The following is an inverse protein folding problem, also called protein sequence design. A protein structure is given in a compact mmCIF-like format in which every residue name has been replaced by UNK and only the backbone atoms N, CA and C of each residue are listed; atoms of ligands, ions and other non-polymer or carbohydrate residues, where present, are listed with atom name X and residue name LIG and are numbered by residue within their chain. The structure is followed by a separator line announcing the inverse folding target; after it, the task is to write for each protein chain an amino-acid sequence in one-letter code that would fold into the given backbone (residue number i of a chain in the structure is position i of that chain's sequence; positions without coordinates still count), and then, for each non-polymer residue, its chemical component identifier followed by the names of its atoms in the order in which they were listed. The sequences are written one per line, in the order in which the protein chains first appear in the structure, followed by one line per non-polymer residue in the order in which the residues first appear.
data_IF_825534739415
#
_entry.id   IF_825534739415
#
_cell.length_a   1.000
_cell.length_b   1.000
_cell.length_c   1.000
_cell.angle_alpha   90.00
_cell.angle_beta   90.00
_cell.angle_gamma   90.00
#
_symmetry.space_group_name_H-M   'P 1'
#
loop_
_entity.id
_entity.type
_entity.pdbx_description
1 polymer ?
#
# COMPACT_ATOMS: atom_id res chain seq x y z
N UNK A 1 0.62 -10.77 -9.74
CA UNK A 1 0.31 -10.62 -8.48
C UNK A 1 -0.78 -10.16 -8.45
N UNK A 2 -1.70 -10.17 -7.30
CA UNK A 2 -3.11 -9.39 -6.95
C UNK A 2 -3.20 -8.27 -7.04
N UNK A 3 -4.01 -7.25 -7.95
CA UNK A 3 -3.85 -5.51 -7.93
C UNK A 3 -4.81 -5.49 -6.17
N UNK A 4 -3.89 -4.40 -5.55
CA UNK A 4 -4.04 -4.07 -3.74
C UNK A 4 -5.31 -3.60 -4.03
N UNK A 5 -5.87 -3.54 -2.70
CA UNK A 5 -7.56 -3.01 -2.92
C UNK A 5 -7.24 -1.48 -2.92
N UNK A 6 -7.63 -0.62 -3.90
CA UNK A 6 -7.55 0.76 -4.18
C UNK A 6 -8.46 1.57 -3.99
N UNK A 7 -8.86 1.94 -2.91
CA UNK A 7 -10.09 3.06 -2.23
C UNK A 7 -10.53 4.10 -3.15
N UNK A 8 -11.86 4.23 -4.18
CA UNK A 8 -11.83 5.81 -5.02
C UNK A 8 -11.74 6.98 -3.57
N UNK A 9 -11.50 7.89 -3.63
CA UNK A 9 -11.83 8.89 -2.69
C UNK A 9 -13.13 9.94 -2.97
N UNK A 10 -13.38 10.05 -4.30
CA UNK A 10 -14.39 10.07 -4.48
C UNK A 10 -13.98 12.12 -4.68
N UNK A 11 -12.30 12.44 -5.12
CA UNK A 11 -11.96 13.73 -5.75
C UNK A 11 -12.53 14.21 -6.69
N UNK A 12 -13.06 15.50 -6.66
CA UNK A 12 -13.43 16.65 -7.53
C UNK A 12 -12.13 17.13 -8.26
N UNK A 13 -11.86 16.53 -9.19
CA UNK A 13 -10.75 17.84 -10.16
C UNK A 13 -10.75 18.68 -10.29
N UNK A 14 -10.10 20.15 -11.34
CA UNK A 14 -10.81 21.33 -11.55
C UNK A 14 -11.70 21.13 -12.77
N UNK A 15 -10.65 20.14 -13.80
CA UNK A 15 -10.62 19.78 -14.96
C UNK A 15 -10.77 18.51 -15.36
N UNK A 16 -10.97 17.61 -16.49
CA UNK A 16 -10.72 16.41 -16.56
C UNK A 16 -9.19 16.05 -16.67
N UNK A 17 -8.85 15.16 -16.13
CA UNK A 17 -7.14 14.57 -15.91
C UNK A 17 -6.69 14.29 -16.72
N UNK A 18 -5.41 14.75 -17.71
CA UNK A 18 -4.48 13.99 -18.89
C UNK A 18 -4.80 13.11 -19.19
N UNK A 19 -4.32 12.47 -20.06
CA UNK A 19 -4.53 10.85 -20.43
C UNK A 19 -3.00 10.51 -19.90
N UNK A 20 -3.13 9.16 -18.94
CA UNK A 20 -2.04 8.07 -19.12
C UNK A 20 -0.41 8.27 -19.82
N UNK A 21 0.45 8.18 -19.73
CA UNK A 21 1.61 8.84 -19.92
C UNK A 21 2.41 7.50 -20.65
N UNK A 22 2.81 7.88 -22.09
CA UNK A 22 3.09 6.64 -23.35
C UNK A 22 3.99 5.91 -22.54
N UNK A 23 4.82 5.83 -21.67
CA UNK A 23 5.82 5.27 -20.90
C UNK A 23 5.66 5.77 -19.32
N UNK A 24 6.39 4.78 -18.40
CA UNK A 24 6.74 4.86 -17.64
C UNK A 24 8.19 3.97 -16.92
N UNK A 25 9.15 4.73 -16.69
CA UNK A 25 10.10 4.57 -16.59
C UNK A 25 10.68 5.03 -14.94
N UNK A 26 9.71 5.18 -13.91
CA UNK A 26 10.18 5.57 -13.02
C UNK A 26 8.78 5.33 -12.20
N UNK A 27 8.81 4.74 -10.83
CA UNK A 27 7.46 5.11 -9.76
C UNK A 27 8.13 5.66 -8.66
N UNK A 28 7.72 7.06 -8.40
CA UNK A 28 8.87 7.79 -7.31
C UNK A 28 7.93 7.91 -6.36
N UNK A 29 8.42 7.76 -4.98
CA UNK A 29 7.71 7.71 -3.91
C UNK A 29 8.00 9.17 -3.48
N UNK A 30 6.99 9.69 -2.75
CA UNK A 30 7.13 11.21 -2.33
C UNK A 30 6.40 11.16 -0.95
N UNK A 31 7.28 11.67 0.06
CA UNK A 31 5.84 12.51 1.41
C UNK A 31 5.56 13.73 1.29
N UNK A 32 4.80 13.97 1.62
CA UNK A 32 4.09 15.56 1.73
C UNK A 32 4.83 16.37 2.44
N UNK A 33 5.12 16.35 3.60
CA UNK A 33 6.55 16.89 4.09
C UNK A 33 5.37 17.59 5.05
N UNK A 34 4.07 16.80 5.66
CA UNK A 34 3.53 17.50 6.79
C UNK A 34 2.51 16.32 7.49
N UNK A 35 2.85 16.83 8.79
CA UNK A 35 2.83 16.17 10.02
C UNK A 35 1.15 14.72 9.58
N UNK A 36 0.42 15.36 9.31
CA UNK A 36 -0.93 14.65 9.42
C UNK A 36 -2.11 14.76 8.16
N UNK A 37 -1.73 15.57 7.30
CA UNK A 37 -2.70 15.73 5.73
C UNK A 37 -2.85 14.73 5.10
N UNK A 38 -3.86 13.61 5.06
CA UNK A 38 -4.53 12.94 4.02
C UNK A 38 -4.46 13.75 2.20
N UNK A 39 -5.03 12.74 2.03
CA UNK A 39 -5.37 12.65 0.52
C UNK A 39 -6.44 14.17 0.35
N UNK A 40 -7.70 13.93 0.90
CA UNK A 40 -8.61 15.11 1.16
C UNK A 40 -7.70 16.56 1.08
N UNK A 41 -6.75 16.87 1.98
CA UNK A 41 -6.36 17.90 2.62
C UNK A 41 -5.15 18.07 1.11
N UNK A 42 -4.34 17.65 0.84
CA UNK A 42 -3.29 17.41 -0.22
C UNK A 42 -4.05 17.95 -1.18
N UNK A 43 -4.81 17.35 -1.64
CA UNK A 43 -6.03 17.36 -3.12
C UNK A 43 -6.43 18.85 -3.09
N UNK A 44 -6.86 19.39 -1.91
CA UNK A 44 -7.41 20.90 -1.58
C UNK A 44 -6.21 21.74 -1.84
N UNK A 45 -4.95 21.68 -1.27
CA UNK A 45 -3.88 22.51 -0.95
C UNK A 45 -3.39 22.46 -2.50
N UNK A 46 -3.57 21.28 -3.06
CA UNK A 46 -2.82 21.40 -4.28
C UNK A 46 -3.55 22.55 -5.76
N UNK A 47 -5.44 22.27 -5.47
CA UNK A 47 -6.16 23.28 -5.82
C UNK A 47 -5.79 24.06 -5.86
N UNK A 48 -6.22 24.81 -4.53
CA UNK A 48 -6.67 25.59 -3.85
C UNK A 48 -5.54 27.05 -3.93
N UNK A 49 -4.02 26.20 -3.45
CA UNK A 49 -2.75 27.05 -3.41
C UNK A 49 -1.45 27.14 -4.00
N UNK A 50 -1.71 25.88 -4.77
CA UNK A 50 -0.62 25.73 -6.03
C UNK A 50 -0.96 25.66 -7.16
N UNK A 51 -2.91 25.85 -7.42
CA UNK A 51 -3.24 26.58 -8.57
C UNK A 51 -3.41 24.87 -9.80
N UNK A 52 -3.22 23.60 -8.91
CA UNK A 52 -3.13 22.33 -9.74
C UNK A 52 -4.73 22.37 -10.33
N UNK A 53 -4.85 21.09 -11.11
CA UNK A 53 -5.84 20.46 -10.89
C UNK A 53 -6.34 19.50 -9.94
N UNK A 54 -5.53 19.11 -8.88
CA UNK A 54 -6.08 18.22 -7.53
C UNK A 54 -4.92 18.09 -7.30
N UNK A 55 -4.80 16.57 -6.54
CA UNK A 55 -3.62 16.01 -5.87
C UNK A 55 -2.62 15.60 -7.07
N UNK A 56 -0.95 15.56 -7.00
CA UNK A 56 -0.42 15.56 -7.70
C UNK A 56 0.16 14.02 -8.41
N UNK A 57 -0.64 13.48 -7.22
CA UNK A 57 0.02 12.12 -6.41
C UNK A 57 -0.95 10.68 -7.90
N UNK A 58 -0.45 9.97 -8.57
CA UNK A 58 -0.88 9.14 -8.87
C UNK A 58 -1.44 8.10 -7.98
N UNK A 59 -1.19 7.89 -6.50
CA UNK A 59 -2.21 7.34 -5.71
C UNK A 59 -1.18 7.92 -4.32
N UNK A 60 -2.11 7.68 -3.32
CA UNK A 60 -1.66 7.95 -1.78
C UNK A 60 -1.95 6.80 -0.72
N UNK A 61 -1.28 6.73 0.12
CA UNK A 61 -0.86 5.95 1.03
C UNK A 61 -1.26 6.61 2.62
N UNK A 62 -2.18 6.44 2.98
CA UNK A 62 -2.43 6.33 4.61
C UNK A 62 -1.67 6.12 5.34
N UNK A 63 -1.78 6.66 6.85
CA UNK A 63 -0.94 5.76 7.78
C UNK A 63 -1.43 4.81 8.04
N UNK A 64 -2.63 3.83 7.91
CA UNK A 64 -3.01 2.68 7.83
C UNK A 64 -2.84 2.25 6.78
N UNK A 65 -2.05 2.22 5.95
CA UNK A 65 -1.85 1.42 4.92
C UNK A 65 -3.00 1.55 3.69
N UNK A 66 -4.43 2.55 3.85
CA UNK A 66 -5.12 2.55 2.74
C UNK A 66 -4.08 2.99 1.75
N UNK A 67 -4.40 2.39 0.66
CA UNK A 67 -4.53 2.97 -0.59
C UNK A 67 -5.47 3.62 -1.19
N UNK A 68 -4.79 4.91 -1.80
CA UNK A 68 -6.29 6.02 -2.54
C UNK A 68 -5.99 5.64 -3.76
N UNK A 69 -6.69 6.32 -4.75
CA UNK A 69 -6.51 6.41 -5.95
C UNK A 69 -6.80 8.03 -6.35
N UNK A 70 -5.19 8.83 -6.89
CA UNK A 70 -5.02 9.69 -6.72
C UNK A 70 -5.59 10.09 -8.07
N UNK A 71 -4.73 10.44 -9.24
CA UNK A 71 -5.03 10.75 -9.98
C UNK A 71 -4.40 8.93 -11.15
N UNK A 72 -4.92 8.05 -10.79
CA UNK A 72 -4.64 7.00 -11.41
C UNK A 72 -3.16 6.66 -12.24
N UNK A 73 -3.85 5.89 -13.31
CA UNK A 73 -2.62 6.06 -14.65
C UNK A 73 -2.77 7.06 -15.45
N UNK A 74 -2.76 8.59 -15.15
CA UNK A 74 -2.90 9.52 -15.51
C UNK A 74 -1.92 10.78 -15.46
N UNK A 75 -1.41 11.60 -16.30
CA UNK A 75 0.01 12.08 -15.91
C UNK A 75 -0.22 12.81 -14.51
N UNK A 76 0.85 12.74 -13.57
CA UNK A 76 1.52 13.15 -12.57
C UNK A 76 1.17 14.48 -12.49
N UNK A 77 1.56 15.05 -11.11
CA UNK A 77 2.45 16.20 -10.82
C UNK A 77 3.25 16.44 -9.80
N UNK A 78 4.13 15.45 -9.67
CA UNK A 78 4.95 15.45 -8.98
C UNK A 78 6.22 15.74 -8.66
N UNK A 79 7.24 15.38 -10.03
CA UNK A 79 8.39 16.45 -10.13
C UNK A 79 8.59 16.64 -11.78
N UNK A 80 8.60 17.68 -11.86
CA UNK A 80 8.65 18.87 -13.10
C UNK A 80 9.97 18.03 -14.00
N UNK A 81 9.74 18.56 -14.92
CA UNK A 81 10.51 17.27 -16.05
C UNK A 81 10.22 15.88 -16.28
N UNK A 82 9.80 15.64 -15.31
CA UNK A 82 9.20 14.10 -15.14
C UNK A 82 7.92 13.52 -15.04
N UNK A 83 7.22 14.47 -14.85
CA UNK A 83 5.83 13.92 -15.16
C UNK A 83 4.82 13.17 -16.08
N UNK A 84 5.74 13.19 -17.67
CA UNK A 84 5.52 12.43 -18.48
C UNK A 84 5.72 10.86 -18.45
N UNK A 85 6.88 10.48 -17.80
CA UNK A 85 7.91 8.79 -17.96
C UNK A 85 7.53 8.49 -16.49
N UNK A 86 7.00 9.12 -15.41
CA UNK A 86 6.70 8.47 -13.96
C UNK A 86 5.06 8.37 -13.64
N UNK A 87 5.11 7.42 -12.67
CA UNK A 87 3.93 7.55 -11.86
C UNK A 87 4.16 7.85 -10.41
N UNK A 88 3.54 9.10 -9.51
CA UNK A 88 3.97 9.21 -8.59
C UNK A 88 3.32 8.61 -7.22
N UNK A 89 3.56 7.71 -6.40
CA UNK A 89 2.88 7.84 -5.43
C UNK A 89 2.98 8.41 -3.75
N UNK A 90 2.63 8.64 -3.55
CA UNK A 90 2.29 9.81 -2.24
C UNK A 90 2.42 9.36 -1.00
N UNK A 91 2.49 9.37 0.40
CA UNK A 91 2.83 9.32 1.56
C UNK A 91 1.98 9.82 2.63
N UNK A 92 1.06 9.78 3.87
CA UNK A 92 0.97 10.71 4.45
C UNK A 92 2.22 10.71 5.38
N UNK A 93 2.34 11.95 5.92
CA UNK A 93 3.47 12.43 6.89
C UNK A 93 4.62 12.81 6.30
N UNK A 94 5.66 13.46 7.02
CA UNK A 94 6.99 14.11 6.87
C UNK A 94 7.75 13.08 7.54
N UNK A 95 8.60 12.48 6.65
CA UNK A 95 9.24 11.67 6.85
C UNK A 95 10.50 12.36 7.08
N UNK A 96 10.82 13.82 7.39
CA UNK A 96 12.33 14.66 7.85
C UNK A 96 12.45 13.95 8.90
N UNK A 97 11.04 14.20 9.51
CA UNK A 97 11.27 14.16 11.38
C UNK A 97 10.44 12.31 11.44
N UNK A 98 9.25 12.02 10.78
CA UNK A 98 8.12 10.72 11.29
C UNK A 98 8.78 9.84 10.71
N UNK A 99 8.88 8.51 11.12
CA UNK A 99 8.89 6.81 10.72
C UNK A 99 7.59 6.93 9.90
N UNK A 100 7.94 6.09 8.79
CA UNK A 100 6.91 5.34 8.06
C UNK A 100 6.17 4.21 8.98
N UNK A 101 5.40 4.07 8.88
CA UNK A 101 4.77 2.76 9.41
C UNK A 101 4.66 1.36 8.87
N UNK A 102 4.46 0.34 9.23
CA UNK A 102 4.43 -0.80 9.15
C UNK A 102 3.46 -1.37 8.05
N UNK A 103 2.00 -0.62 8.01
CA UNK A 103 0.73 -0.79 6.95
C UNK A 103 1.70 0.01 5.92
N UNK A 104 2.14 1.39 5.58
CA UNK A 104 2.41 2.08 4.60
C UNK A 104 3.56 1.39 3.82
N UNK A 105 4.54 0.45 4.70
CA UNK A 105 5.20 -0.25 3.68
C UNK A 105 4.91 -1.25 3.01
N UNK A 106 3.90 -2.47 4.00
CA UNK A 106 3.32 -3.23 3.47
C UNK A 106 2.70 -2.70 1.97
N UNK A 107 2.22 -1.77 2.12
CA UNK A 107 0.90 -1.21 1.03
C UNK A 107 1.69 -0.92 -0.12
N UNK A 108 3.09 0.21 0.21
CA UNK A 108 3.67 0.51 -0.91
C UNK A 108 4.37 -0.77 -1.43
N UNK A 109 4.80 -1.67 -0.74
CA UNK A 109 5.84 -2.88 -1.43
C UNK A 109 4.44 -3.37 -2.37
N UNK A 110 3.16 -3.73 -1.74
CA UNK A 110 2.31 -4.26 -2.77
C UNK A 110 1.68 -3.31 -4.37
N UNK A 111 1.41 -1.73 -3.57
CA UNK A 111 1.24 -1.33 -4.89
C UNK A 111 2.20 -1.36 -5.88
N UNK A 112 3.30 -0.88 -5.61
CA UNK A 112 4.74 -0.86 -6.58
C UNK A 112 5.09 -2.11 -7.62
N UNK A 113 4.53 -3.34 -6.21
CA UNK A 113 5.13 -4.66 -7.20
C UNK A 113 3.90 -4.66 -8.51
N UNK A 114 2.04 -4.59 -7.81
CA UNK A 114 1.65 -4.57 -8.97
C UNK A 114 1.63 -3.49 -9.88
N UNK A 115 2.03 -2.02 -9.96
CA UNK A 115 2.47 -1.58 -11.32
C UNK A 115 3.60 -2.09 -11.83
N UNK A 116 4.63 -2.66 -11.23
CA UNK A 116 5.91 -3.22 -12.12
C UNK A 116 5.42 -4.10 -12.96
N UNK A 117 4.37 -4.80 -12.86
CA UNK A 117 3.73 -5.85 -13.94
C UNK A 117 3.14 -5.24 -15.04
N UNK A 118 2.37 -4.19 -14.92
CA UNK A 118 2.35 -3.38 -15.98
C UNK A 118 3.27 -2.51 -17.09
N UNK A 119 4.61 -2.33 -15.93
CA UNK A 119 5.47 -1.04 -16.32
C UNK A 119 7.21 -2.40 -15.73
N UNK A 120 7.22 -3.42 -16.19
CA UNK A 120 8.52 -3.97 -15.66
C UNK A 120 9.79 -3.52 -15.80
N UNK A 121 9.70 -2.27 -16.76
CA UNK A 121 11.52 -1.55 -17.04
C UNK A 121 11.36 -0.41 -16.13
N UNK A 122 10.17 0.00 -14.94
CA UNK A 122 10.44 0.72 -14.45
C UNK A 122 11.21 1.34 -12.85
N UNK A 123 12.00 2.14 -12.78
CA UNK A 123 12.66 2.19 -11.77
C UNK A 123 11.93 2.85 -10.53
N UNK A 124 11.79 2.07 -9.22
CA UNK A 124 11.57 2.96 -7.98
C UNK A 124 12.11 3.60 -7.41
N UNK A 125 11.87 5.07 -6.86
CA UNK A 125 13.03 5.65 -6.66
C UNK A 125 12.30 7.07 -5.50
N UNK A 126 13.53 7.30 -5.44
CA UNK A 126 12.57 8.70 -4.38
C UNK A 126 13.09 9.98 -5.49
N UNK A 127 12.23 11.07 -5.18
CA UNK A 127 12.23 12.17 -5.22
C UNK A 127 13.12 13.05 -5.89
N UNK A 128 13.98 12.97 -4.57
CA UNK A 128 15.45 13.17 -4.39
C UNK A 128 16.64 12.67 -5.08
N UNK A 129 16.03 11.30 -6.00
CA UNK A 129 17.04 10.80 -7.03
C UNK A 129 16.68 11.52 -8.12
N UNK A 130 15.51 12.30 -8.53
CA UNK A 130 15.49 13.03 -9.95
C UNK A 130 15.49 14.75 -9.70
N UNK A 131 15.83 15.09 -8.58
CA UNK A 131 15.33 16.69 -8.32
C UNK A 131 16.27 17.23 -6.50
N UNK A 132 16.77 18.23 -6.63
CA UNK A 132 17.31 18.79 -5.17
C UNK A 132 16.35 19.18 -4.54
N UNK A 133 15.87 17.81 -3.69
CA UNK A 133 14.53 18.03 -2.42
C UNK A 133 15.07 17.18 -1.67
N UNK A 134 14.70 17.05 -0.46
CA UNK A 134 14.69 15.85 0.87
C UNK A 134 13.69 15.31 0.44
N UNK A 135 12.72 15.01 -0.12
CA UNK A 135 11.73 14.08 -0.59
C UNK A 135 12.22 12.95 -0.56
N UNK A 136 11.37 11.82 -0.26
CA UNK A 136 10.27 11.47 0.64
C UNK A 136 11.26 11.49 1.75
N UNK A 137 12.01 12.45 2.40
CA UNK A 137 12.36 12.47 3.83
C UNK A 137 13.25 11.37 4.00
N UNK A 138 14.20 11.44 4.93
CA UNK A 138 15.37 10.85 5.46
C UNK A 138 14.85 9.55 6.35
N UNK A 139 13.78 9.59 6.89
CA UNK A 139 13.07 8.25 7.79
C UNK A 139 12.22 7.84 7.00
N UNK A 140 11.99 7.87 5.70
CA UNK A 140 11.02 7.24 4.39
C UNK A 140 12.05 5.65 4.33
N UNK A 141 11.66 4.65 4.46
CA UNK A 141 11.88 3.30 4.67
C UNK A 141 12.63 2.75 2.93
N UNK A 142 12.69 3.76 2.16
CA UNK A 142 13.45 3.46 0.98
C UNK A 142 14.00 1.58 0.70
N UNK A 143 14.94 1.37 1.57
CA UNK A 143 15.70 0.15 1.33
C UNK A 143 15.01 -0.62 1.58
N UNK A 144 13.82 -0.85 2.86
CA UNK A 144 13.51 -2.12 3.18
C UNK A 144 11.83 -2.27 2.01
N UNK A 145 11.55 -1.14 1.68
CA UNK A 145 10.48 -0.81 0.32
C UNK A 145 11.61 -2.18 -0.85
N UNK A 146 12.25 -1.40 -1.77
CA UNK A 146 13.10 -2.03 -2.40
C UNK A 146 13.42 -3.80 -2.16
N UNK A 147 13.87 -4.18 -0.98
CA UNK A 147 14.27 -5.42 -0.28
C UNK A 147 12.86 -5.92 -0.62
N UNK A 148 11.71 -5.61 -0.32
CA UNK A 148 10.17 -6.29 -0.24
C UNK A 148 9.97 -6.27 -1.36
N UNK A 149 10.50 -5.44 -2.40
CA UNK A 149 10.02 -6.16 -4.05
C UNK A 149 10.70 -6.78 -4.32
N UNK A 150 12.09 -6.81 -3.84
CA UNK A 150 13.28 -7.81 -4.30
C UNK A 150 12.61 -9.51 -4.09
N UNK A 151 12.26 -9.37 -2.79
CA UNK A 151 11.44 -10.86 -2.52
C UNK A 151 10.62 -11.31 -2.69
N UNK A 152 9.41 -10.19 -3.33
CA UNK A 152 8.50 -10.67 -3.67
C UNK A 152 8.61 -10.91 -5.46
N UNK A 153 9.61 -10.04 -5.67
CA UNK A 153 9.93 -11.33 -7.22
C UNK A 153 10.53 -12.18 -7.51
N UNK A 154 10.82 -13.17 -5.96
CA UNK A 154 11.69 -14.02 -6.06
C UNK A 154 10.98 -14.95 -5.34
N UNK A 155 10.21 -14.55 -5.12
CA UNK A 155 8.43 -15.54 -3.99
C UNK A 155 7.74 -15.97 -5.76
N UNK A 156 7.69 -14.98 -6.70
CA UNK A 156 7.06 -15.03 -7.66
C UNK A 156 7.70 -16.84 -8.31
N UNK A 157 8.52 -17.38 -7.68
CA UNK A 157 8.75 -18.38 -7.73
C UNK A 157 8.43 -19.39 -6.60
N UNK A 158 7.15 -20.05 -6.97
CA UNK A 158 6.07 -20.23 -5.88
C UNK A 158 6.05 -19.96 -5.22
N UNK A 159 4.13 -19.19 -5.15
CA UNK A 159 3.18 -19.10 -4.43
C UNK A 159 2.94 -20.46 -3.80
N UNK A 160 3.60 -20.88 -2.74
CA UNK A 160 2.57 -22.01 -2.48
C UNK A 160 2.13 -21.28 -0.79
N UNK A 161 1.16 -21.28 -0.28
CA UNK A 161 0.59 -21.29 0.86
C UNK A 161 0.88 -21.60 1.72
N UNK A 162 1.79 -20.68 2.51
CA UNK A 162 3.12 -21.24 3.63
C UNK A 162 2.16 -21.66 4.88
N UNK A 163 2.39 -23.08 5.32
CA UNK A 163 1.73 -23.73 6.49
C UNK A 163 2.26 -23.36 7.27
N UNK A 164 1.52 -22.53 9.01
CA UNK A 164 1.86 -21.87 9.91
C UNK A 164 1.22 -23.29 11.07
N UNK A 165 2.20 -23.67 11.79
CA UNK A 165 2.37 -24.19 12.85
C UNK A 165 1.07 -23.74 13.64
N UNK A 166 -0.23 -23.76 14.08
CA UNK A 166 -0.10 -23.31 15.73
C UNK A 166 -0.39 -24.39 16.78
N UNK A 167 0.21 -23.71 18.20
CA UNK A 167 0.02 -24.40 19.03
C UNK A 167 -0.77 -23.70 19.94
N UNK A 168 -1.91 -24.59 20.69
CA UNK A 168 -3.05 -24.20 21.50
C UNK A 168 -2.63 -25.00 22.98
N UNK A 169 -2.20 -24.54 24.30
CA UNK A 169 -1.71 -25.49 25.44
C UNK A 169 -0.72 -26.16 25.12
N UNK A 170 0.33 -25.75 23.99
CA UNK A 170 1.32 -26.80 24.40
C UNK A 170 1.13 -28.06 23.33
N UNK A 171 -0.16 -27.91 22.41
CA UNK A 171 0.01 -28.88 21.46
C UNK A 171 -0.63 -28.24 20.42
N UNK A 172 0.06 -28.86 19.42
CA UNK A 172 -0.07 -28.80 17.88
C UNK A 172 -1.65 -28.85 17.76
N UNK A 173 -2.25 -27.75 16.71
CA UNK A 173 -3.49 -28.00 16.57
C UNK A 173 -3.22 -28.12 14.88
N UNK A 174 -4.45 -27.98 14.03
CA UNK A 174 -4.59 -27.88 13.00
C UNK A 174 -4.03 -26.69 12.18
N UNK A 175 -3.12 -26.63 11.51
CA UNK A 175 -2.31 -26.02 11.04
C UNK A 175 -3.49 -24.85 10.04
N UNK A 176 -2.08 -23.54 10.58
CA UNK A 176 -2.95 -22.19 9.83
C UNK A 176 -2.26 -21.53 8.49
N UNK A 177 -2.42 -20.84 7.84
CA UNK A 177 -1.90 -20.44 6.77
C UNK A 177 -1.20 -19.05 6.78
N UNK A 178 -0.51 -18.50 6.04
CA UNK A 178 -0.04 -17.24 6.09
C UNK A 178 -0.02 -16.81 4.76
N UNK A 179 -0.87 -15.61 5.15
CA UNK A 179 -1.29 -15.46 3.22
C UNK A 179 -1.21 -13.84 3.36
N UNK A 180 -0.53 -12.94 2.41
CA UNK A 180 -0.39 -11.59 2.54
C UNK A 180 0.39 -10.99 3.75
N UNK A 181 0.69 -12.14 4.43
CA UNK A 181 1.46 -11.20 6.02
C UNK A 181 0.31 -11.09 6.98
N UNK A 182 -0.94 -11.76 6.77
CA UNK A 182 -1.70 -12.09 7.62
C UNK A 182 -2.05 -13.86 7.85
N UNK A 183 -1.70 -14.08 9.38
CA UNK A 183 -1.81 -15.72 9.66
C UNK A 183 -3.18 -15.95 10.30
N UNK A 184 -3.71 -16.87 9.31
CA UNK A 184 -5.37 -17.57 9.76
C UNK A 184 -5.19 -18.69 10.13
N UNK A 185 -5.65 -18.32 11.05
CA UNK A 185 -5.50 -19.62 12.17
C UNK A 185 -7.04 -20.47 11.73
N UNK A 186 -7.24 -21.92 11.85
CA UNK A 186 -8.53 -22.37 11.98
C UNK A 186 -9.33 -22.29 13.28
N UNK A 187 -10.22 -21.33 13.42
CA UNK A 187 -10.90 -20.89 14.23
C UNK A 187 -11.72 -21.93 15.35
N UNK A 188 -12.69 -22.87 14.62
CA UNK A 188 -13.32 -24.10 14.79
C UNK A 188 -11.91 -24.57 16.02
N UNK A 189 -10.46 -25.56 15.38
CA UNK A 189 -9.52 -25.90 15.83
C UNK A 189 -9.16 -25.26 17.34
N UNK A 190 -8.90 -23.76 17.08
CA UNK A 190 -8.55 -23.07 18.01
C UNK A 190 -9.87 -22.79 19.56
N UNK A 191 -10.71 -22.59 18.89
CA UNK A 191 -11.98 -22.56 20.41
C UNK A 191 -12.42 -23.67 20.89
N UNK A 192 -12.29 -25.18 20.05
CA UNK A 192 -12.55 -26.60 20.53
C UNK A 192 -10.99 -26.40 21.76
N UNK A 193 -9.80 -26.58 21.40
CA UNK A 193 -8.42 -26.34 22.09
C UNK A 193 -8.56 -25.72 23.47
N UNK A 194 -9.66 -24.56 23.40
CA UNK A 194 -9.43 -23.63 24.37
C UNK A 194 -10.73 -23.98 25.44
N UNK A 195 -11.50 -25.25 24.87
CA UNK A 195 -12.65 -25.44 25.51
C UNK A 195 -13.93 -24.83 25.13
N UNK A 196 -14.26 -24.08 24.31
CA UNK A 196 -15.38 -22.84 23.50
C UNK A 196 -16.11 -24.08 22.84
N UNK A 197 -17.43 -23.84 22.70
CA UNK A 197 -17.74 -24.10 21.91
C UNK A 197 -18.50 -23.35 20.57
N UNK A 198 -17.99 -23.77 19.80
CA UNK A 198 -18.64 -23.47 17.95
C UNK A 198 -19.76 -23.51 17.44
N UNK A 199 -20.16 -22.51 16.89
CA UNK A 199 -21.88 -22.20 15.95
C UNK A 199 -21.76 -21.70 14.99
N UNK A 200 -22.17 -21.76 14.36
CA UNK A 200 -22.40 -21.60 12.90
C UNK A 200 -23.16 -21.61 11.80
N UNK A 201 -23.60 -20.13 11.87
CA UNK A 201 -25.08 -20.03 11.30
C UNK A 201 -24.48 -19.38 9.57
N UNK A 202 -25.00 -20.63 8.64
CA UNK A 202 -24.61 -20.81 7.68
C UNK A 202 -25.41 -19.51 6.49
N UNK A 203 -26.50 -18.86 6.95
CA UNK A 203 -27.69 -18.21 6.46
C UNK A 203 -26.96 -16.65 6.40
N UNK A 204 -26.32 -16.08 7.48
CA UNK A 204 -25.53 -15.07 7.78
C UNK A 204 -24.13 -14.90 7.88
N UNK A 205 -23.49 -15.91 7.89
CA UNK A 205 -22.18 -16.47 7.77
C UNK A 205 -21.02 -16.20 9.09
N UNK A 206 -22.05 -15.91 9.67
CA UNK A 206 -21.66 -15.49 11.60
C UNK A 206 -21.24 -17.12 12.32
N UNK A 207 -19.68 -17.14 12.61
CA UNK A 207 -19.52 -18.01 13.38
C UNK A 207 -19.72 -17.16 15.24
N UNK A 208 -20.23 -17.82 16.17
CA UNK A 208 -20.43 -17.63 17.56
C UNK A 208 -19.11 -18.34 18.42
N UNK A 209 -18.85 -18.01 19.07
CA UNK A 209 -18.04 -18.95 20.15
C UNK A 209 -18.73 -18.52 21.63
N UNK A 210 -19.09 -19.66 22.44
CA UNK A 210 -20.20 -19.47 23.57
C UNK A 210 -18.74 -19.96 24.30
N UNK A 211 -18.10 -19.43 25.62
CA UNK A 211 -17.54 -19.91 26.53
C UNK A 211 -17.64 -20.81 27.84
N UNK A 212 -17.29 -21.43 28.14
CA UNK A 212 -18.27 -21.82 29.30
C UNK A 212 -18.24 -20.62 30.37
#
# INVERSE_FOLDING_TARGET
MTKPNIVNPGLKFKYALDPPPPKVVFLVQHHMAHKTWGIYEVHDFHKNSRGWNGIGYNWWIGFDGTIYEGRGFHYGAGVEGHNHDSLHIGYQGDFTGQKMTEAQLASGIALNAWLMEKYPSAKVIGHNELASTACPGQYFRMNELKQGLSKKGADNVKQDSEKVNVIVNGKQIKDGKLENGVTFVPLRAVSEALGAKIDWDNRTKTATINTK
#
